data_IF_029765277859
#
_entry.id   IF_029765277859
#
_cell.length_a   1.000
_cell.length_b   1.000
_cell.length_c   1.000
_cell.angle_alpha   90.00
_cell.angle_beta   90.00
_cell.angle_gamma   90.00
#
_symmetry.space_group_name_H-M   'P 1'
#
loop_
_entity.id
_entity.type
_entity.pdbx_description
1 polymer ?
#
# COMPACT_ATOMS: atom_id res chain seq x y z
N UNK A 1 28.03 -27.77 -25.98
CA UNK A 1 27.10 -26.60 -26.61
C UNK A 1 25.64 -26.88 -26.10
N UNK A 2 25.27 -28.05 -26.45
CA UNK A 2 24.13 -27.87 -25.86
C UNK A 2 23.06 -27.51 -24.69
N UNK A 3 24.37 -28.01 -23.91
CA UNK A 3 23.67 -28.45 -22.34
C UNK A 3 23.94 -26.69 -21.30
N UNK A 4 24.74 -25.47 -21.76
CA UNK A 4 24.94 -24.24 -21.79
C UNK A 4 23.78 -23.62 -21.95
N UNK A 5 23.37 -24.07 -23.55
CA UNK A 5 22.07 -23.53 -23.81
C UNK A 5 20.37 -23.89 -22.62
N UNK A 6 20.91 -25.07 -21.89
CA UNK A 6 19.70 -25.43 -21.64
C UNK A 6 19.72 -24.70 -19.68
N UNK A 7 21.21 -24.44 -19.68
CA UNK A 7 20.84 -24.04 -18.08
C UNK A 7 20.71 -22.37 -18.56
N UNK A 8 21.16 -21.72 -19.33
CA UNK A 8 20.59 -20.37 -19.86
C UNK A 8 19.40 -20.02 -19.85
N UNK A 9 18.87 -20.97 -20.24
CA UNK A 9 16.97 -20.66 -20.60
C UNK A 9 16.86 -21.35 -19.41
N UNK A 10 17.26 -22.34 -18.47
CA UNK A 10 16.46 -22.60 -16.46
C UNK A 10 16.89 -20.97 -16.17
N UNK A 11 17.59 -20.78 -16.21
CA UNK A 11 18.05 -19.17 -15.60
C UNK A 11 16.91 -18.03 -15.54
N UNK A 12 17.39 -17.95 -16.92
CA UNK A 12 15.81 -17.08 -17.97
C UNK A 12 14.75 -17.12 -17.29
N UNK A 13 14.11 -18.17 -17.20
CA UNK A 13 12.51 -18.59 -16.96
C UNK A 13 12.61 -18.38 -15.28
N UNK A 14 13.72 -18.80 -14.27
CA UNK A 14 13.34 -18.90 -12.69
C UNK A 14 13.36 -16.97 -12.13
N UNK A 15 14.27 -16.10 -13.42
CA UNK A 15 14.33 -14.75 -13.26
C UNK A 15 12.65 -14.25 -13.61
N UNK A 16 12.17 -14.66 -14.81
CA UNK A 16 11.43 -14.65 -15.28
C UNK A 16 9.77 -14.97 -14.07
N UNK A 17 9.80 -16.06 -13.56
CA UNK A 17 8.80 -16.53 -12.93
C UNK A 17 9.26 -15.55 -11.42
N UNK A 18 10.02 -15.33 -11.18
CA UNK A 18 10.86 -14.90 -9.61
C UNK A 18 10.08 -13.25 -10.10
N UNK A 19 10.03 -12.48 -11.15
CA UNK A 19 9.44 -11.22 -11.34
C UNK A 19 7.95 -10.72 -11.45
N UNK A 20 7.42 -11.86 -12.04
CA UNK A 20 6.07 -12.47 -11.51
C UNK A 20 5.15 -12.40 -10.06
N UNK A 21 5.82 -13.28 -9.65
CA UNK A 21 5.82 -13.45 -7.81
C UNK A 21 5.97 -11.63 -7.50
N UNK A 22 6.65 -10.71 -7.63
CA UNK A 22 7.16 -9.52 -6.86
C UNK A 22 5.96 -8.83 -7.63
N UNK A 23 5.61 -8.60 -8.74
CA UNK A 23 4.73 -7.98 -9.41
C UNK A 23 3.17 -8.34 -8.75
N UNK A 24 2.78 -9.54 -8.60
CA UNK A 24 1.66 -9.94 -7.93
C UNK A 24 1.68 -9.76 -6.78
N UNK A 25 2.60 -9.61 -5.83
CA UNK A 25 2.56 -9.55 -4.24
C UNK A 25 2.38 -7.31 -3.90
N UNK A 26 2.85 -6.81 -5.03
CA UNK A 26 2.52 -5.59 -4.60
C UNK A 26 1.30 -5.06 -5.61
N UNK A 27 0.53 -5.77 -5.74
CA UNK A 27 -0.93 -5.19 -6.71
C UNK A 27 -1.79 -5.60 -5.84
N UNK A 28 -1.63 -6.48 -4.81
CA UNK A 28 -3.05 -6.92 -3.34
C UNK A 28 -2.79 -5.84 -2.41
N UNK A 29 -1.88 -4.87 -2.52
CA UNK A 29 -1.96 -3.61 -1.29
C UNK A 29 -3.37 -2.52 -1.73
N UNK A 30 -4.12 -2.89 -3.03
CA UNK A 30 -4.84 -1.91 -3.56
C UNK A 30 -6.19 -1.99 -2.79
N UNK A 31 -6.33 -3.56 -2.91
CA UNK A 31 -7.50 -4.53 -2.36
C UNK A 31 -8.22 -4.10 -0.64
N UNK A 32 -7.45 -3.69 -0.04
CA UNK A 32 -7.87 -3.41 1.79
C UNK A 32 -8.94 -1.86 1.35
N UNK A 33 -10.00 -2.58 1.77
CA UNK A 33 -11.22 -1.53 2.05
C UNK A 33 -10.91 -0.57 3.23
N UNK A 34 -9.81 -0.41 3.55
CA UNK A 34 -9.37 0.40 4.54
C UNK A 34 -10.09 1.79 3.82
N UNK A 35 -11.01 2.10 4.68
CA UNK A 35 -11.98 4.12 4.35
C UNK A 35 -10.14 4.72 4.23
N UNK A 36 -10.82 5.75 3.56
CA UNK A 36 -9.53 6.47 3.71
C UNK A 36 -9.16 7.03 4.65
N UNK A 37 -8.16 7.17 4.82
CA UNK A 37 -7.47 6.73 6.25
C UNK A 37 -7.99 8.48 6.90
N UNK A 38 -8.72 8.60 7.87
CA UNK A 38 -8.89 9.66 9.07
C UNK A 38 -7.92 9.68 9.46
N UNK A 39 -6.75 10.66 8.78
CA UNK A 39 -5.52 11.17 9.70
C UNK A 39 -5.28 12.02 8.78
N UNK A 40 -6.61 12.79 7.96
CA UNK A 40 -6.30 14.44 7.21
C UNK A 40 -6.20 15.48 8.70
N UNK A 41 -5.24 16.15 8.96
CA UNK A 41 -4.86 17.30 9.76
C UNK A 41 -6.33 18.18 9.36
N UNK A 42 -6.37 18.50 10.54
CA UNK A 42 -7.67 19.16 10.65
C UNK A 42 -7.80 20.21 11.72
N UNK A 43 -7.84 21.47 11.70
CA UNK A 43 -8.46 22.49 13.23
C UNK A 43 -9.46 22.70 13.71
N UNK A 44 -10.69 22.15 13.17
CA UNK A 44 -11.82 22.16 13.74
C UNK A 44 -12.66 20.92 13.03
N UNK A 45 -13.50 20.88 13.75
CA UNK A 45 -14.79 19.28 13.33
C UNK A 45 -15.00 19.86 11.79
N UNK A 46 -15.57 20.66 12.08
CA UNK A 46 -16.18 21.36 10.08
C UNK A 46 -15.29 20.98 9.04
N UNK A 47 -13.94 20.79 9.10
CA UNK A 47 -12.93 20.40 8.00
C UNK A 47 -13.12 19.16 8.10
N UNK A 48 -13.37 17.99 9.07
CA UNK A 48 -13.48 16.34 8.71
C UNK A 48 -15.48 16.46 7.78
N UNK A 49 -15.26 15.20 7.31
CA UNK A 49 -16.65 14.68 6.82
C UNK A 49 -16.70 13.27 6.95
N UNK A 50 -17.93 13.05 6.48
CA UNK A 50 -18.66 11.67 7.24
C UNK A 50 -17.78 10.45 6.49
N UNK A 51 -17.22 9.55 7.13
CA UNK A 51 -17.39 9.14 8.19
C UNK A 51 -17.03 9.39 9.47
N UNK A 52 -15.89 10.65 9.27
CA UNK A 52 -14.50 10.80 10.12
C UNK A 52 -15.04 12.21 10.54
N UNK A 53 -16.02 12.79 12.03
CA UNK A 53 -16.89 13.79 11.71
C UNK A 53 -15.91 14.65 12.97
N UNK A 54 -14.52 13.65 13.93
CA UNK A 54 -14.00 14.57 15.15
C UNK A 54 -12.94 15.20 14.78
N UNK A 55 -12.76 15.88 14.89
CA UNK A 55 -11.29 16.79 15.22
C UNK A 55 -10.22 16.29 15.98
N UNK A 56 -9.75 14.87 16.53
CA UNK A 56 -8.70 14.89 17.66
C UNK A 56 -7.27 15.00 17.58
N UNK A 57 -6.83 15.45 18.37
CA UNK A 57 -5.53 16.17 18.66
C UNK A 57 -5.18 16.06 19.95
N UNK A 58 -3.95 16.64 20.36
CA UNK A 58 -3.52 16.73 21.42
C UNK A 58 -2.52 17.86 21.69
N UNK A 59 -1.88 18.17 23.21
CA UNK A 59 -0.69 19.20 23.34
C UNK A 59 0.65 18.51 22.34
N UNK A 60 1.07 17.17 22.15
CA UNK A 60 1.79 16.19 21.50
C UNK A 60 1.44 15.53 20.31
N UNK A 61 0.29 16.03 19.94
CA UNK A 61 0.42 15.45 18.60
C UNK A 61 -0.81 16.47 17.53
N UNK A 62 -0.39 16.26 16.45
CA UNK A 62 -1.17 17.26 15.25
C UNK A 62 -2.56 16.89 15.79
N UNK A 63 -3.27 17.25 15.37
CA UNK A 63 -5.22 17.16 15.65
C UNK A 63 -5.61 16.72 14.01
N UNK A 64 -6.08 15.83 14.10
CA UNK A 64 -6.48 14.99 13.10
C UNK A 64 -7.91 14.32 12.65
N UNK A 65 -8.53 14.25 11.43
CA UNK A 65 -10.14 13.95 12.01
C UNK A 65 -10.07 12.28 11.67
N UNK A 66 -11.05 12.00 13.00
CA UNK A 66 -11.26 10.76 13.46
C UNK A 66 -12.77 10.39 13.28
N UNK A 67 -12.83 8.91 13.21
CA UNK A 67 -14.37 8.28 13.15
C UNK A 67 -15.14 9.11 14.53
#
# INVERSE_FOLDING_TARGET
MRALTIVLISVLLLECLYLAECQGKDRDRDSDRRRPPCSRVCNSPMDCGPPCRRCVGGFWRSYQCRE
#
